data_IF_076607108908
#
_entry.id   IF_076607108908
#
_cell.length_a   1.000
_cell.length_b   1.000
_cell.length_c   1.000
_cell.angle_alpha   90.00
_cell.angle_beta   90.00
_cell.angle_gamma   90.00
#
_symmetry.space_group_name_H-M   'P 1'
#
loop_
_entity.id
_entity.type
_entity.pdbx_description
1 polymer ?
#
# COMPACT_ATOMS: atom_id res chain seq x y z
N UNK A 1 -16.94 3.50 3.97
CA UNK A 1 -16.56 4.65 4.47
C UNK A 1 -16.52 6.01 3.24
N UNK A 2 -16.49 7.19 3.48
CA UNK A 2 -16.57 8.31 2.11
C UNK A 2 -15.25 8.50 2.61
N UNK A 3 -14.75 8.83 1.19
CA UNK A 3 -13.66 10.07 1.13
C UNK A 3 -13.86 10.63 -0.45
N UNK A 4 -13.91 11.87 0.03
CA UNK A 4 -14.04 12.78 -0.88
C UNK A 4 -15.60 12.88 -2.05
N UNK A 5 -15.46 11.90 -3.05
CA UNK A 5 -16.74 11.85 -3.83
C UNK A 5 -16.83 9.93 -3.90
N UNK A 6 -16.04 9.42 -3.42
CA UNK A 6 -15.75 7.98 -3.14
C UNK A 6 -16.30 7.57 -1.95
N UNK A 7 -17.42 5.98 -2.08
CA UNK A 7 -18.15 5.57 -1.39
C UNK A 7 -17.65 4.44 -1.27
N UNK A 8 -17.20 4.02 -0.31
CA UNK A 8 -16.36 2.27 -0.08
C UNK A 8 -17.33 1.60 0.41
N UNK A 9 -18.13 0.67 0.29
CA UNK A 9 -19.02 -0.31 1.48
C UNK A 9 -18.00 -1.28 1.82
N UNK A 10 -16.80 -1.82 1.04
CA UNK A 10 -16.10 -3.17 1.46
C UNK A 10 -14.72 -1.98 1.42
N UNK A 11 -14.39 -1.68 2.80
CA UNK A 11 -13.42 -0.39 2.86
C UNK A 11 -12.15 -1.28 3.48
N UNK A 12 -11.71 -1.99 2.24
CA UNK A 12 -10.35 -3.42 2.74
C UNK A 12 -9.40 -2.91 1.55
N UNK A 13 -8.27 -2.12 1.76
CA UNK A 13 -7.61 -1.05 0.97
C UNK A 13 -6.60 -1.66 0.61
N UNK A 14 -5.37 -1.93 -0.29
CA UNK A 14 -4.32 -2.38 -0.25
C UNK A 14 -3.51 -1.08 -0.54
N UNK A 15 -2.34 -1.10 0.59
CA UNK A 15 -1.19 -0.28 1.20
C UNK A 15 -0.26 -0.43 0.01
N UNK A 16 0.45 0.75 0.20
CA UNK A 16 1.30 1.42 -0.76
C UNK A 16 2.58 0.73 -0.22
N UNK A 17 3.27 -0.24 -1.07
CA UNK A 17 4.40 -0.80 -0.61
C UNK A 17 5.36 -1.17 -1.98
N UNK A 18 6.87 -0.16 -1.47
CA UNK A 18 7.98 0.09 -2.63
C UNK A 18 8.64 -1.32 -3.50
N UNK A 19 8.36 -1.40 -4.29
CA UNK A 19 8.34 -2.83 -4.89
C UNK A 19 7.38 -3.98 -4.76
N UNK A 20 6.12 -3.32 -4.77
CA UNK A 20 4.99 -4.89 -4.59
C UNK A 20 4.11 -4.00 -5.39
N UNK A 21 3.49 -2.74 -5.15
CA UNK A 21 2.29 -2.20 -5.55
C UNK A 21 2.28 -1.29 -6.60
N UNK A 22 3.19 -1.83 -7.80
CA UNK A 22 3.22 -1.10 -9.21
C UNK A 22 2.03 -1.62 -9.92
N UNK A 23 2.05 -1.00 -10.87
CA UNK A 23 0.54 -1.17 -11.91
C UNK A 23 -0.35 -2.26 -11.82
N UNK A 24 1.38 -3.25 -12.15
CA UNK A 24 0.43 -4.96 -12.48
C UNK A 24 0.37 -5.58 -11.39
N UNK A 25 0.53 -5.10 -10.24
CA UNK A 25 -0.09 -5.79 -8.92
C UNK A 25 -1.73 -5.40 -8.11
N UNK A 26 -1.07 -3.61 -8.95
CA UNK A 26 -2.49 -3.15 -8.31
C UNK A 26 -3.68 -3.62 -9.43
N UNK A 27 -3.80 -3.67 -10.60
CA UNK A 27 -4.52 -4.15 -11.40
C UNK A 27 -4.92 -5.93 -11.24
N UNK A 28 -4.00 -6.49 -10.55
CA UNK A 28 -4.62 -7.44 -10.24
C UNK A 28 -5.49 -7.47 -8.78
N UNK A 29 -4.84 -6.60 -7.99
CA UNK A 29 -5.93 -6.53 -6.86
C UNK A 29 -7.20 -5.80 -7.41
N UNK A 30 -7.11 -5.12 -7.54
CA UNK A 30 -8.51 -4.12 -7.94
C UNK A 30 -9.67 -5.57 -9.08
N UNK A 31 -8.73 -6.35 -9.39
CA UNK A 31 -9.73 -7.28 -10.33
C UNK A 31 -9.79 -8.53 -9.20
N UNK A 32 -9.11 -8.76 -8.18
CA UNK A 32 -10.02 -9.31 -7.10
C UNK A 32 -10.51 -8.79 -5.96
N UNK A 33 -11.46 -7.66 -6.65
CA UNK A 33 -12.45 -6.92 -5.63
C UNK A 33 -11.67 -5.70 -4.54
N UNK A 34 -10.64 -5.68 -4.70
CA UNK A 34 -10.05 -4.72 -4.13
C UNK A 34 -10.21 -3.06 -4.23
N UNK A 35 -10.80 -2.93 -3.48
CA UNK A 35 -11.99 -1.19 -3.79
C UNK A 35 -10.69 0.13 -3.96
N UNK A 36 -9.54 0.22 -3.57
CA UNK A 36 -8.93 1.09 -3.48
C UNK A 36 -7.57 0.62 -2.91
N UNK A 37 -6.67 1.01 -4.41
CA UNK A 37 -5.24 0.42 -4.52
C UNK A 37 -4.22 1.45 -3.77
N UNK A 38 -3.07 1.91 -3.48
CA UNK A 38 -2.27 3.05 -2.60
C UNK A 38 -1.19 2.38 -4.09
N UNK A 39 -0.62 3.25 -4.71
CA UNK A 39 0.32 3.29 -5.39
C UNK A 39 1.55 3.23 -4.31
N UNK A 40 2.90 2.68 -5.14
CA UNK A 40 4.20 3.25 -4.58
C UNK A 40 4.64 4.47 -4.32
N UNK A 41 5.47 4.63 -3.48
CA UNK A 41 6.25 6.33 -2.93
C UNK A 41 6.30 6.33 -3.48
N UNK A 42 6.09 7.67 -4.58
CA UNK A 42 6.51 8.71 -5.26
C UNK A 42 7.49 10.26 -4.43
N UNK A 43 9.03 10.17 -5.26
CA UNK A 43 9.48 11.03 -4.58
C UNK A 43 9.05 12.57 -5.16
N UNK A 44 8.54 13.38 -3.88
CA UNK A 44 8.22 14.72 -4.52
C UNK A 44 9.70 15.47 -5.44
N UNK A 45 10.57 15.34 -5.03
CA UNK A 45 12.07 15.95 -5.60
C UNK A 45 12.46 14.88 -6.91
N UNK A 46 11.89 13.87 -7.31
CA UNK A 46 12.05 13.26 -8.44
C UNK A 46 11.05 13.78 -9.49
N UNK A 47 9.91 14.10 -8.73
CA UNK A 47 8.47 14.63 -9.42
C UNK A 47 9.23 16.32 -10.18
N UNK A 48 10.34 17.01 -9.46
CA UNK A 48 10.38 18.33 -9.70
C UNK A 48 11.41 18.43 -10.56
N UNK A 49 12.09 17.47 -10.30
CA UNK A 49 13.61 17.10 -11.83
C UNK A 49 13.19 16.25 -12.65
N UNK A 50 12.07 16.00 -12.77
CA UNK A 50 11.53 15.52 -14.22
C UNK A 50 12.36 13.92 -14.23
N UNK A 51 12.81 13.54 -13.22
CA UNK A 51 13.23 11.84 -12.77
C UNK A 51 12.87 10.94 -13.97
N UNK A 52 13.10 10.21 -14.76
CA UNK A 52 12.35 9.49 -16.12
C UNK A 52 12.11 8.44 -14.96
N UNK A 53 12.48 7.78 -14.18
CA UNK A 53 12.16 6.65 -13.04
C UNK A 53 10.83 7.03 -12.53
N UNK A 54 10.64 8.48 -12.20
CA UNK A 54 9.73 9.01 -10.98
C UNK A 54 8.34 9.43 -11.67
N UNK A 55 8.84 9.78 -12.97
CA UNK A 55 7.30 9.73 -14.44
C UNK A 55 6.94 8.78 -14.43
N UNK A 56 7.67 7.53 -14.53
CA UNK A 56 7.36 6.18 -14.99
C UNK A 56 6.31 5.85 -13.94
N UNK A 57 6.38 5.86 -12.51
CA UNK A 57 5.57 5.33 -11.24
C UNK A 57 4.80 6.13 -11.29
N UNK A 58 4.05 7.38 -11.90
CA UNK A 58 2.93 8.32 -12.20
C UNK A 58 1.90 7.84 -13.08
N UNK A 59 1.87 6.69 -14.05
CA UNK A 59 1.67 6.04 -15.27
C UNK A 59 0.73 5.22 -14.21
N UNK A 60 -1.16 5.32 -14.79
CA UNK A 60 -1.96 4.48 -14.18
C UNK A 60 -2.55 3.68 -15.15
N UNK A 61 -2.89 2.64 -15.27
CA UNK A 61 -4.15 2.27 -16.31
C UNK A 61 -5.81 2.18 -15.41
N UNK A 62 -7.06 2.50 -16.12
CA UNK A 62 -8.05 2.21 -15.98
C UNK A 62 -8.78 1.30 -14.94
N UNK A 63 -8.16 0.07 -15.31
CA UNK A 63 -7.95 -0.74 -14.74
C UNK A 63 -8.31 -0.96 -13.21
N UNK A 64 -6.80 0.16 -12.87
CA UNK A 64 -6.30 0.14 -11.37
C UNK A 64 -6.86 1.10 -10.98
N UNK A 65 -7.90 1.78 -11.13
CA UNK A 65 -9.16 2.88 -10.50
C UNK A 65 -9.86 2.51 -9.83
N UNK A 66 -10.45 3.22 -8.85
CA UNK A 66 -9.96 4.41 -8.21
C UNK A 66 -8.39 4.08 -7.46
N UNK A 67 -7.31 4.96 -7.62
CA UNK A 67 -6.22 4.86 -7.20
C UNK A 67 -6.10 5.92 -6.71
N UNK A 68 -5.15 5.84 -5.15
CA UNK A 68 -4.40 6.83 -4.50
C UNK A 68 -3.28 6.74 -4.77
N UNK A 69 -2.38 7.79 -4.97
CA UNK A 69 -1.10 8.25 -5.19
C UNK A 69 -0.45 8.47 -4.23
N UNK A 70 0.46 7.83 -3.76
CA UNK A 70 0.93 8.21 -2.60
C UNK A 70 2.71 8.85 -2.69
N UNK A 71 2.53 10.13 -2.40
CA UNK A 71 3.86 10.67 -2.73
C UNK A 71 5.22 11.21 -1.01
N UNK A 72 5.82 11.61 -0.65
CA UNK A 72 6.84 12.00 0.17
C UNK A 72 7.56 13.10 -0.28
N UNK A 73 8.02 13.58 0.75
CA UNK A 73 8.68 14.89 0.57
C UNK A 73 9.65 15.64 1.69
N UNK A 74 10.86 16.12 1.50
CA UNK A 74 11.41 17.11 2.68
C UNK A 74 11.06 18.32 2.90
N UNK A 75 10.08 18.90 2.17
CA UNK A 75 10.18 20.58 2.02
C UNK A 75 8.34 20.64 1.70
N UNK A 76 7.86 21.35 1.98
CA UNK A 76 6.32 22.22 1.41
C UNK A 76 6.10 22.66 0.09
N UNK A 77 7.17 23.17 -0.27
CA UNK A 77 7.37 23.57 -1.95
C UNK A 77 7.10 22.25 -2.49
N UNK A 78 8.49 22.09 -2.93
CA UNK A 78 7.82 20.46 -3.57
C UNK A 78 6.98 19.25 -3.81
N UNK A 79 6.36 19.29 -1.63
CA UNK A 79 5.04 18.42 -2.00
C UNK A 79 4.34 19.16 -2.21
N UNK A 80 3.91 20.77 -2.34
CA UNK A 80 2.61 21.37 -3.15
C UNK A 80 3.44 21.38 -4.86
N UNK A 81 4.11 21.34 -5.02
CA UNK A 81 4.34 21.30 -6.55
C UNK A 81 3.75 19.76 -7.09
N UNK A 82 4.67 18.81 -6.43
CA UNK A 82 3.93 17.69 -6.44
C UNK A 82 2.51 17.10 -6.71
N UNK A 83 1.95 18.16 -5.57
CA UNK A 83 0.54 17.49 -5.62
C UNK A 83 -0.19 17.80 -6.44
N UNK A 84 0.15 19.55 -6.90
CA UNK A 84 -0.55 20.06 -8.21
C UNK A 84 -0.28 19.11 -9.58
N UNK A 85 1.03 18.96 -9.82
CA UNK A 85 1.18 18.07 -10.73
C UNK A 85 0.42 16.26 -11.01
N UNK A 86 0.47 15.92 -9.66
CA UNK A 86 -0.19 14.84 -10.21
C UNK A 86 -1.86 15.60 -10.66
N UNK A 87 -2.52 16.14 -9.54
CA UNK A 87 -3.63 16.56 -9.83
C UNK A 87 -4.00 17.14 -11.45
N UNK A 88 -3.11 18.00 -11.95
CA UNK A 88 -3.23 18.24 -13.46
C UNK A 88 -2.77 16.84 -14.23
N UNK A 89 -2.37 15.98 -13.92
CA UNK A 89 -2.25 14.72 -15.03
C UNK A 89 -3.22 13.84 -15.08
N UNK A 90 -3.85 13.85 -13.77
CA UNK A 90 -5.55 13.20 -13.90
C UNK A 90 -5.13 12.09 -13.72
N UNK A 91 -3.88 11.55 -13.29
CA UNK A 91 -3.41 9.85 -13.16
C UNK A 91 -3.96 9.44 -11.72
N UNK A 92 -4.24 10.11 -10.76
CA UNK A 92 -4.72 9.74 -9.38
C UNK A 92 -6.62 10.11 -9.38
N UNK A 93 -6.92 9.68 -8.50
CA UNK A 93 -8.42 9.95 -7.74
C UNK A 93 -8.27 10.15 -6.49
N UNK A 94 -7.03 9.80 -5.69
CA UNK A 94 -6.74 10.19 -4.01
C UNK A 94 -5.66 10.36 -4.20
N UNK A 95 -4.97 11.91 -3.21
CA UNK A 95 -3.34 11.72 -3.31
C UNK A 95 -3.14 11.53 -1.67
N UNK A 96 -1.80 10.77 -1.47
CA UNK A 96 -1.10 10.09 0.21
C UNK A 96 -0.26 11.02 -0.16
N UNK A 97 0.36 11.27 1.69
CA UNK A 97 1.04 11.54 1.76
C UNK A 97 2.07 10.06 2.79
N UNK A 98 3.64 10.46 2.34
CA UNK A 98 3.90 9.57 3.40
C UNK A 98 4.45 10.04 4.34
N UNK A 99 4.09 9.62 5.72
CA UNK A 99 4.76 9.80 7.08
C UNK A 99 4.84 8.63 7.80
N UNK A 100 5.19 7.55 7.20
CA UNK A 100 5.23 5.96 7.93
C UNK A 100 6.93 5.31 7.43
N UNK A 101 7.26 5.37 6.50
CA UNK A 101 8.57 4.83 5.95
C UNK A 101 9.32 5.02 6.93
N UNK A 102 10.03 3.97 6.80
CA UNK A 102 10.95 3.78 8.24
C UNK A 102 12.41 3.60 7.52
N UNK A 103 12.18 3.36 6.05
CA UNK A 103 14.05 2.84 5.07
C UNK A 103 14.74 4.19 6.11
N UNK A 104 15.99 3.50 6.00
CA UNK A 104 17.00 4.14 6.22
C UNK A 104 17.53 5.41 5.33
N UNK A 105 17.35 4.96 4.01
CA UNK A 105 17.40 6.17 3.02
C UNK A 105 16.71 7.40 3.09
N UNK A 106 15.55 6.84 3.32
CA UNK A 106 13.96 7.90 3.43
C UNK A 106 14.01 8.64 4.58
N UNK A 107 14.38 8.31 5.48
CA UNK A 107 14.19 8.83 7.35
C UNK A 107 16.01 9.46 7.21
N UNK A 108 16.95 9.51 6.25
CA UNK A 108 18.28 10.19 6.54
C UNK A 108 18.08 11.31 5.97
N UNK A 109 17.05 11.60 4.84
CA UNK A 109 16.92 12.97 4.45
C UNK A 109 15.99 13.39 4.96
N UNK A 110 15.02 12.93 6.10
CA UNK A 110 14.34 14.22 6.71
C UNK A 110 12.95 13.72 6.52
N UNK A 111 12.32 12.63 5.48
CA UNK A 111 11.25 12.11 5.11
C UNK A 111 10.52 10.95 5.72
N UNK A 112 9.45 10.52 4.96
CA UNK A 112 8.55 9.54 5.68
C UNK A 112 8.27 9.58 7.44
N UNK A 113 9.07 8.68 7.56
CA UNK A 113 8.74 8.23 9.75
C UNK A 113 9.59 9.35 10.45
N UNK A 114 10.21 10.21 9.70
CA UNK A 114 11.43 11.39 10.16
C UNK A 114 10.22 12.27 10.41
N UNK A 115 9.50 12.58 10.05
CA UNK A 115 8.30 13.65 10.07
C UNK A 115 7.78 13.48 11.25
N UNK A 116 7.32 12.08 11.65
CA UNK A 116 6.69 11.78 13.15
C UNK A 116 7.87 12.71 14.53
N UNK A 117 9.15 13.10 13.81
CA UNK A 117 9.66 13.60 15.23
C UNK A 117 9.53 15.50 14.87
N UNK A 118 9.18 15.63 13.94
CA UNK A 118 8.74 17.07 13.47
C UNK A 118 7.34 17.34 12.99
N UNK A 119 6.64 17.72 14.09
CA UNK A 119 5.48 17.57 14.10
C UNK A 119 5.27 18.84 13.33
N UNK A 120 5.77 20.78 13.46
CA UNK A 120 5.93 21.68 12.88
C UNK A 120 6.03 21.55 11.11
N UNK A 121 6.93 20.76 10.95
CA UNK A 121 7.73 20.64 9.41
C UNK A 121 6.28 20.03 8.88
N UNK A 122 5.99 18.85 9.50
CA UNK A 122 4.79 17.68 8.93
C UNK A 122 3.73 18.85 8.93
N UNK A 123 3.37 19.61 9.72
CA UNK A 123 2.06 20.79 9.19
C UNK A 123 1.93 21.91 8.16
N UNK A 124 3.49 22.13 8.12
CA UNK A 124 3.76 23.44 7.12
C UNK A 124 4.03 22.48 5.71
N UNK A 125 4.00 20.86 5.98
CA UNK A 125 4.00 20.25 4.13
C UNK A 125 2.99 19.59 4.12
N UNK A 126 2.04 18.94 5.03
CA UNK A 126 0.38 18.99 4.47
C UNK A 126 -0.38 19.99 4.51
N UNK A 127 -0.10 21.12 5.15
CA UNK A 127 -0.77 22.78 4.84
C UNK A 127 -0.44 23.02 3.17
N UNK A 128 0.79 22.99 2.84
CA UNK A 128 1.23 23.61 1.25
C UNK A 128 0.56 22.37 0.53
N UNK A 129 0.21 21.14 0.45
CA UNK A 129 -0.32 20.28 -0.01
C UNK A 129 -1.49 20.33 -0.37
N UNK A 130 -2.36 20.40 0.89
CA UNK A 130 -3.95 20.92 0.74
C UNK A 130 -4.35 22.11 0.16
N UNK A 131 -3.02 22.93 0.40
CA UNK A 131 -3.73 24.32 -0.44
C UNK A 131 -3.34 24.25 -2.34
N UNK A 132 -2.13 23.18 -2.93
CA UNK A 132 -2.34 22.96 -3.87
C UNK A 132 -2.83 21.99 -4.61
N UNK A 133 -3.64 21.18 -3.90
CA UNK A 133 -4.70 19.96 -5.15
C UNK A 133 -6.46 20.61 -4.09
N UNK A 134 -7.40 19.85 -4.86
CA UNK A 134 -8.68 19.47 -4.78
C UNK A 134 -8.92 18.14 -4.74
N UNK A 135 -7.86 17.15 -4.94
CA UNK A 135 -8.41 15.53 -4.40
C UNK A 135 -8.63 15.12 -3.49
N UNK A 136 -9.07 14.30 -2.55
CA UNK A 136 -9.55 13.73 -1.59
C UNK A 136 -7.70 13.41 -1.13
N UNK A 137 -7.91 13.78 -0.22
CA UNK A 137 -6.01 13.86 0.36
C UNK A 137 -6.08 13.61 1.81
N UNK A 138 -4.91 11.89 1.69
CA UNK A 138 -5.24 11.12 2.98
C UNK A 138 -3.49 11.49 3.35
N UNK A 139 -3.23 10.71 4.80
CA UNK A 139 -1.86 10.31 5.16
C UNK A 139 -1.67 9.19 6.15
N UNK A 140 -0.71 8.81 5.32
CA UNK A 140 0.14 7.09 5.58
C UNK A 140 0.94 7.86 6.79
N UNK A 141 0.79 7.54 8.43
CA UNK A 141 1.66 7.60 9.24
C UNK A 141 2.00 6.45 9.95
N UNK A 142 2.66 6.25 10.93
CA UNK A 142 3.12 5.32 12.48
C UNK A 142 2.81 5.84 13.33
N UNK A 143 3.01 5.48 14.87
CA UNK A 143 2.34 5.68 16.42
C UNK A 143 3.67 6.81 16.52
N UNK A 144 4.89 6.90 16.03
CA UNK A 144 6.05 7.61 16.53
C UNK A 144 7.13 7.37 16.11
N UNK A 145 8.54 8.01 16.32
CA UNK A 145 10.18 7.86 16.15
C UNK A 145 9.85 6.29 16.70
N UNK A 146 9.99 6.60 18.62
CA UNK A 146 10.02 5.21 19.07
C UNK A 146 9.31 5.34 19.83
N UNK A 147 9.30 4.24 21.32
CA UNK A 147 8.46 4.17 22.69
C UNK A 147 7.68 5.44 22.85
N UNK A 148 9.39 6.33 23.00
CA UNK A 148 9.35 8.07 23.98
C UNK A 148 8.89 8.66 23.30
N UNK A 149 8.50 8.58 22.32
CA UNK A 149 8.06 10.07 21.89
C UNK A 149 7.01 9.15 20.41
N UNK A 150 5.89 8.38 21.64
CA UNK A 150 4.58 8.33 20.34
C UNK A 150 3.37 9.73 20.41
N UNK A 151 3.35 10.28 19.23
CA UNK A 151 2.40 11.27 18.82
C UNK A 151 1.86 11.10 17.69
N UNK A 152 1.15 10.07 17.22
CA UNK A 152 0.07 9.62 16.42
C UNK A 152 -1.23 10.40 16.76
N UNK A 153 -1.71 10.49 17.83
CA UNK A 153 -2.57 11.15 18.21
C UNK A 153 -2.35 12.56 17.94
N UNK A 154 -1.79 13.36 18.09
CA UNK A 154 -1.03 14.88 17.59
C UNK A 154 -1.08 15.12 16.67
N UNK A 155 -0.30 13.74 15.97
CA UNK A 155 -0.30 14.26 14.11
C UNK A 155 -1.57 14.00 13.37
N UNK A 156 -2.65 13.01 14.36
CA UNK A 156 -4.23 13.04 13.35
C UNK A 156 -4.73 14.20 13.28
N UNK A 157 -4.94 14.82 14.87
CA UNK A 157 -5.43 15.91 15.54
C UNK A 157 -4.89 17.13 14.20
N UNK A 158 -3.70 17.35 14.28
CA UNK A 158 -3.18 18.26 12.95
C UNK A 158 -3.84 18.30 11.73
N UNK A 159 -3.65 16.50 10.80
CA UNK A 159 -3.64 16.67 9.85
C UNK A 159 -5.23 16.77 9.97
N UNK A 160 -6.58 17.05 10.57
CA UNK A 160 -7.36 16.87 10.60
C UNK A 160 -7.59 18.56 10.28
N UNK A 161 -7.29 19.20 11.34
CA UNK A 161 -6.89 20.66 11.42
C UNK A 161 -6.85 21.33 9.94
N UNK A 162 -5.15 20.45 9.18
CA UNK A 162 -5.47 21.20 7.90
C UNK A 162 -6.24 20.69 6.83
N UNK A 163 -7.09 20.02 7.08
CA UNK A 163 -8.32 19.01 6.15
C UNK A 163 -7.25 18.27 5.65
N UNK A 164 -6.91 17.47 6.15
CA UNK A 164 -6.71 16.22 5.71
C UNK A 164 -7.76 15.10 5.63
N UNK A 165 -8.70 14.96 4.44
CA UNK A 165 -9.75 13.66 4.27
C UNK A 165 -9.61 12.16 5.30
N UNK A 166 -8.26 11.76 5.36
CA UNK A 166 -8.80 10.24 6.05
C UNK A 166 -7.27 10.78 6.36
N UNK A 167 -6.92 9.72 7.71
CA UNK A 167 -5.61 9.05 8.05
C UNK A 167 -5.15 7.42 8.27
N UNK A 168 -4.24 6.84 7.57
CA UNK A 168 -3.82 5.67 7.99
C UNK A 168 -2.80 5.43 9.06
N UNK A 169 -3.26 4.39 10.14
CA UNK A 169 -2.05 4.48 11.17
C UNK A 169 -1.84 3.15 11.39
N UNK A 170 -0.32 3.02 11.01
CA UNK A 170 0.48 1.48 11.03
C UNK A 170 0.41 1.52 12.82
N UNK A 171 0.52 0.42 12.92
CA UNK A 171 0.35 0.21 14.94
C UNK A 171 1.51 -0.25 15.18
N UNK A 172 2.99 0.45 14.63
CA UNK A 172 3.90 0.65 15.15
C UNK A 172 4.90 1.41 15.09
N UNK A 173 5.58 1.80 16.09
CA UNK A 173 6.84 2.78 15.67
C UNK A 173 8.02 2.81 14.48
N UNK A 174 8.80 3.45 14.23
CA UNK A 174 9.66 3.69 13.23
C UNK A 174 10.55 2.41 13.71
N UNK A 175 11.33 2.59 15.14
CA UNK A 175 12.19 1.39 15.46
C UNK A 175 11.84 0.56 15.40
N UNK A 176 10.32 0.25 15.55
CA UNK A 176 9.61 -1.31 15.92
C UNK A 176 9.89 -1.97 14.18
N UNK A 177 9.72 -1.31 13.28
CA UNK A 177 9.88 -1.31 12.07
C UNK A 177 9.05 -2.32 11.65
N UNK A 178 9.05 -3.86 11.32
CA UNK A 178 8.06 -4.81 11.55
C UNK A 178 8.10 -5.68 12.46
N UNK A 179 8.89 -5.56 13.49
CA UNK A 179 8.99 -6.65 14.76
C UNK A 179 7.75 -6.45 15.74
N UNK A 180 7.16 -7.20 16.77
CA UNK A 180 6.50 -7.08 17.38
C UNK A 180 5.12 -7.30 16.86
N UNK A 181 3.83 -6.84 17.71
CA UNK A 181 2.68 -6.94 16.94
C UNK A 181 2.10 -5.46 16.92
N UNK A 182 1.21 -5.28 15.71
CA UNK A 182 0.70 -3.65 15.62
C UNK A 182 -0.04 -3.71 17.22
N UNK A 183 0.24 -2.32 17.78
CA UNK A 183 -0.80 -1.92 18.80
C UNK A 183 -2.07 -1.23 18.27
N UNK A 184 -3.12 -2.22 17.95
CA UNK A 184 -4.13 -1.68 17.89
C UNK A 184 -5.26 -0.98 19.21
N UNK A 185 -4.83 -0.54 20.43
CA UNK A 185 -5.54 0.11 21.47
C UNK A 185 -4.51 1.71 21.24
N UNK A 186 -3.76 1.58 20.38
CA UNK A 186 -3.14 3.18 20.24
C UNK A 186 -3.81 3.55 19.10
N UNK A 187 -4.75 2.64 18.10
CA UNK A 187 -4.73 3.24 17.03
C UNK A 187 -6.32 3.50 17.31
N UNK A 188 -6.89 3.01 18.63
CA UNK A 188 -8.12 3.21 18.33
C UNK A 188 -8.42 4.32 19.41
N UNK A 189 -6.81 5.25 19.70
CA UNK A 189 -6.77 6.37 20.51
C UNK A 189 -6.71 7.38 19.66
N UNK A 190 -6.13 7.42 18.25
CA UNK A 190 -6.04 7.88 17.16
C UNK A 190 -8.08 8.31 16.78
N UNK A 191 -8.24 7.06 16.46
CA UNK A 191 -9.74 7.33 16.06
C UNK A 191 -10.45 7.80 17.06
N UNK A 192 -10.44 7.71 18.76
CA UNK A 192 -11.23 8.80 19.31
C UNK A 192 -11.04 9.89 19.70
N UNK A 193 -9.53 10.31 18.85
CA UNK A 193 -8.96 12.00 18.87
C UNK A 193 -9.74 12.81 17.62
N UNK A 194 -9.75 11.95 16.45
CA UNK A 194 -10.71 13.09 15.49
C UNK A 194 -11.65 12.01 14.88
N UNK A 195 -12.63 13.29 13.96
CA UNK A 195 -13.71 12.73 13.33
C UNK A 195 -13.63 12.82 11.99
N UNK A 196 -12.42 12.64 11.12
CA UNK A 196 -12.09 11.96 9.85
C UNK A 196 -11.78 10.55 10.02
N UNK A 197 -12.39 9.73 8.60
CA UNK A 197 -11.84 8.47 8.75
C UNK A 197 -10.23 7.48 8.96
N UNK A 198 -10.80 6.72 10.24
CA UNK A 198 -9.24 6.51 10.63
C UNK A 198 -8.75 5.12 9.63
N UNK A 199 -7.76 4.73 8.95
CA UNK A 199 -7.78 3.45 8.74
C UNK A 199 -7.00 2.92 9.37
N UNK A 200 -7.34 1.53 9.54
CA UNK A 200 -6.42 0.74 10.32
C UNK A 200 -5.13 0.21 9.96
N UNK A 201 -3.70 -0.03 9.76
CA UNK A 201 -2.85 -0.67 9.09
C UNK A 201 -1.84 -1.78 10.12
N UNK A 202 -1.33 -3.04 9.61
CA UNK A 202 -0.67 -3.76 10.33
C UNK A 202 -1.37 -5.14 10.87
N UNK A 203 -0.55 -6.43 10.50
CA UNK A 203 -1.06 -7.39 11.22
C UNK A 203 -2.17 -8.07 10.41
N UNK A 204 -2.67 -7.72 9.72
CA UNK A 204 -4.18 -8.41 8.97
C UNK A 204 -3.49 -9.70 7.76
N UNK A 205 -4.02 -10.74 7.72
CA UNK A 205 -3.42 -11.73 7.37
C UNK A 205 -4.57 -12.67 6.67
N UNK A 206 -5.98 -12.21 7.58
CA UNK A 206 -7.04 -13.32 7.70
C UNK A 206 -8.03 -12.98 8.24
N UNK A 207 -9.56 -13.23 8.17
CA UNK A 207 -10.74 -13.07 8.26
C UNK A 207 -10.41 -12.71 10.14
N UNK A 208 -9.64 -13.85 11.10
CA UNK A 208 -9.70 -13.31 12.29
C UNK A 208 -9.24 -12.15 12.68
N UNK A 209 -7.74 -11.47 11.65
CA UNK A 209 -7.19 -11.16 12.64
C UNK A 209 -8.01 -9.27 11.89
N UNK A 210 -9.35 -9.53 10.67
CA UNK A 210 -9.36 -7.91 10.45
C UNK A 210 -10.68 -7.59 11.71
N UNK A 211 -11.36 -9.17 11.76
CA UNK A 211 -12.00 -8.80 12.74
C UNK A 211 -11.56 -8.28 14.86
N UNK A 212 -10.50 -8.67 14.72
CA UNK A 212 -10.00 -7.97 15.71
C UNK A 212 -9.28 -6.80 15.70
N UNK A 213 -8.68 -6.51 14.53
CA UNK A 213 -8.57 -4.82 13.92
C UNK A 213 -9.75 -4.30 14.00
N UNK A 214 -10.98 -4.16 13.74
CA UNK A 214 -12.36 -3.63 13.49
C UNK A 214 -12.77 -3.76 15.12
N UNK A 215 -12.67 -4.57 15.24
CA UNK A 215 -13.79 -4.27 17.23
C UNK A 215 -12.77 -3.68 17.73
N UNK A 216 -11.30 -3.72 18.08
CA UNK A 216 -10.19 -3.20 19.04
C UNK A 216 -10.08 -1.91 18.82
N UNK A 217 -9.77 -1.51 17.40
CA UNK A 217 -9.80 0.03 16.75
C UNK A 217 -11.02 0.73 16.99
N UNK A 218 -11.90 0.09 16.11
CA UNK A 218 -13.18 0.87 15.83
C UNK A 218 -13.18 2.20 14.49
N UNK A 219 -11.96 1.37 13.64
CA UNK A 219 -11.49 1.69 12.78
C UNK A 219 -12.84 1.67 11.41
N UNK A 220 -12.48 2.61 10.74
CA UNK A 220 -13.53 3.15 9.75
C UNK A 220 -13.27 2.22 8.14
N UNK A 221 -11.88 1.67 7.97
CA UNK A 221 -11.45 1.39 7.30
C UNK A 221 -10.24 0.39 7.60
N UNK A 222 -9.57 -0.60 7.01
CA UNK A 222 -8.70 -1.26 6.85
C UNK A 222 -7.79 -2.01 5.84
N UNK A 223 -6.50 -1.32 6.16
CA UNK A 223 -5.05 -1.22 4.92
C UNK A 223 -4.24 -2.60 4.96
N UNK A 224 -4.41 -3.26 4.09
CA UNK A 224 -3.59 -4.82 3.94
C UNK A 224 -2.39 -4.49 3.24
N UNK A 225 -1.29 -4.67 4.11
CA UNK A 225 0.44 -5.01 3.25
C UNK A 225 0.92 -6.05 3.17
N UNK A 226 1.01 -6.41 3.95
CA UNK A 226 2.14 -7.82 4.06
C UNK A 226 1.24 -9.18 3.67
N UNK A 227 0.01 -8.70 3.85
CA UNK A 227 -0.75 -10.04 4.12
C UNK A 227 -1.25 -10.18 2.54
N UNK A 228 -1.20 -8.93 1.81
CA UNK A 228 -1.08 -9.64 0.41
C UNK A 228 0.05 -9.72 -0.70
N UNK A 229 1.06 -9.54 0.08
CA UNK A 229 2.19 -10.54 -0.78
C UNK A 229 2.01 -11.59 -1.20
N UNK A 230 2.32 -11.51 -2.29
CA UNK A 230 1.73 -13.09 -3.50
C UNK A 230 0.23 -13.87 -2.86
N UNK A 231 -0.78 -12.89 -2.29
CA UNK A 231 -1.66 -13.10 -2.11
C UNK A 231 -2.86 -12.50 -2.22
N UNK A 232 -3.39 -11.91 -3.48
CA UNK A 232 -4.39 -10.90 -3.63
C UNK A 232 -6.00 -11.33 -3.62
N UNK A 233 -5.50 -12.66 -3.29
CA UNK A 233 -7.18 -13.51 -3.00
C UNK A 233 -7.64 -13.02 -1.30
N UNK A 234 -6.78 -12.79 -0.78
CA UNK A 234 -7.08 -11.81 0.65
C UNK A 234 -8.10 -10.52 0.55
N UNK A 235 -8.30 -10.32 -0.36
CA UNK A 235 -9.68 -8.97 -0.79
C UNK A 235 -10.83 -9.59 -0.51
N UNK A 236 -10.95 -10.74 -1.74
CA UNK A 236 -12.13 -11.71 -1.98
C UNK A 236 -12.44 -12.35 -0.68
N UNK A 237 -11.33 -12.84 0.05
CA UNK A 237 -11.80 -13.68 0.99
C UNK A 237 -12.52 -12.49 2.33
N UNK A 238 -11.63 -11.71 2.90
CA UNK A 238 -11.80 -10.90 3.90
C UNK A 238 -13.58 -9.81 3.94
N UNK A 239 -13.86 -9.74 2.32
CA UNK A 239 -15.14 -9.06 1.82
C UNK A 239 -16.28 -10.02 2.37
N UNK A 240 -15.48 -11.18 1.68
CA UNK A 240 -16.70 -12.93 1.76
C UNK A 240 -17.13 -12.68 3.05
N UNK A 241 -16.26 -12.51 4.07
CA UNK A 241 -16.46 -13.00 5.24
C UNK A 241 -16.65 -11.82 5.94
N UNK A 242 -16.44 -11.23 5.85
CA UNK A 242 -17.07 -9.32 6.24
C UNK A 242 -18.95 -9.64 6.11
N UNK A 243 -19.47 -10.26 4.66
CA UNK A 243 -20.85 -9.91 4.68
C UNK A 243 -21.10 -11.35 5.19
N UNK A 244 -20.67 -12.22 4.98
CA UNK A 244 -21.43 -13.89 5.54
C UNK A 244 -21.00 -14.50 6.88
N UNK A 245 -19.67 -13.51 7.12
CA UNK A 245 -19.15 -14.79 8.44
C UNK A 245 -18.38 -16.18 8.07
N UNK A 246 -18.45 -16.38 6.85
CA UNK A 246 -17.70 -17.44 6.29
C UNK A 246 -16.67 -17.64 5.89
N UNK A 247 -15.85 -18.59 5.84
CA UNK A 247 -14.27 -17.94 4.98
C UNK A 247 -14.49 -18.77 3.81
N UNK A 248 -13.76 -18.35 2.54
CA UNK A 248 -13.34 -18.85 1.55
C UNK A 248 -12.63 -19.38 1.27
N UNK A 249 -12.64 -20.84 0.91
CA UNK A 249 -11.38 -22.14 0.49
C UNK A 249 -10.11 -21.45 -0.29
N UNK A 250 -8.88 -22.17 0.30
CA UNK A 250 -7.35 -21.17 -0.71
C UNK A 250 -7.55 -21.17 -1.92
N UNK A 251 -6.85 -20.61 -2.56
CA UNK A 251 -6.84 -20.83 -4.45
C UNK A 251 -6.45 -22.12 -4.56
N UNK A 252 -7.13 -22.95 -5.23
CA UNK A 252 -6.44 -23.82 -5.78
C UNK A 252 -5.27 -23.31 -6.87
N UNK A 253 -4.19 -24.95 -7.06
CA UNK A 253 -3.10 -24.30 -8.00
C UNK A 253 -2.93 -23.87 -9.16
N UNK A 254 -4.22 -24.05 -9.93
CA UNK A 254 -4.58 -23.84 -10.88
C UNK A 254 -4.49 -22.25 -11.03
N UNK A 255 -5.87 -21.45 -10.22
CA UNK A 255 -6.24 -20.16 -9.92
C UNK A 255 -4.54 -19.44 -9.45
N UNK A 256 -3.80 -20.05 -8.80
CA UNK A 256 -2.45 -19.56 -8.47
C UNK A 256 -1.72 -19.11 -9.49
N UNK A 257 -1.67 -20.26 -10.61
CA UNK A 257 -0.74 -20.23 -12.27
C UNK A 257 -1.22 -19.61 -12.65
N UNK A 258 -2.40 -19.55 -13.23
CA UNK A 258 -3.17 -18.42 -13.43
C UNK A 258 -2.79 -16.90 -13.19
N UNK A 259 -2.82 -17.03 -12.05
CA UNK A 259 -2.73 -15.44 -11.49
C UNK A 259 -1.14 -14.84 -11.61
N UNK A 260 0.01 -15.82 -11.19
CA UNK A 260 1.03 -15.96 -11.59
C UNK A 260 1.77 -15.87 -12.98
N UNK A 261 0.88 -16.28 -14.16
CA UNK A 261 1.42 -15.92 -15.32
C UNK A 261 0.75 -14.62 -15.66
N UNK A 262 -0.69 -14.10 -15.66
CA UNK A 262 -0.70 -13.07 -15.66
C UNK A 262 -0.33 -11.92 -15.10
N UNK A 263 0.48 -12.02 -13.79
CA UNK A 263 1.18 -10.60 -13.47
C UNK A 263 2.25 -10.94 -14.05
N UNK A 264 3.24 -11.74 -14.52
CA UNK A 264 4.39 -11.68 -15.52
C UNK A 264 3.74 -11.56 -16.72
N UNK A 265 2.81 -11.35 -17.05
CA UNK A 265 2.30 -11.01 -18.21
C UNK A 265 2.15 -9.49 -18.52
N UNK A 266 1.71 -9.07 -17.66
CA UNK A 266 0.90 -7.35 -16.88
C UNK A 266 2.98 -6.78 -17.17
N UNK A 267 3.77 -7.53 -16.07
CA UNK A 267 4.98 -6.92 -15.80
C UNK A 267 5.89 -6.56 -16.72
N UNK A 268 6.13 -7.79 -17.84
CA UNK A 268 6.28 -7.56 -19.27
C UNK A 268 6.04 -6.32 -20.31
N UNK A 269 4.64 -6.29 -20.34
CA UNK A 269 3.84 -5.25 -21.07
C UNK A 269 4.29 -4.26 -19.97
N UNK A 270 4.07 -4.07 -19.34
CA UNK A 270 4.28 -2.40 -18.58
C UNK A 270 5.63 -2.06 -18.97
N UNK A 271 6.55 -2.61 -18.33
CA UNK A 271 8.35 -2.85 -17.71
C UNK A 271 8.80 -3.37 -18.94
N UNK A 272 8.69 -4.31 -20.36
CA UNK A 272 9.53 -4.77 -20.80
C UNK A 272 9.86 -6.07 -20.67
N UNK A 273 10.30 -7.43 -21.42
CA UNK A 273 10.79 -8.66 -20.64
C UNK A 273 11.89 -8.67 -19.54
N UNK A 274 12.56 -7.87 -20.27
CA UNK A 274 14.04 -7.64 -19.10
C UNK A 274 14.07 -7.71 -17.82
N UNK A 275 12.79 -6.44 -17.30
CA UNK A 275 12.56 -6.05 -16.49
C UNK A 275 11.69 -6.82 -15.60
N UNK A 276 10.51 -7.11 -16.21
CA UNK A 276 9.20 -7.65 -15.72
C UNK A 276 9.51 -9.38 -15.66
N UNK A 277 10.18 -10.22 -16.29
CA UNK A 277 10.62 -11.48 -15.68
C UNK A 277 11.32 -10.94 -14.50
N UNK A 278 12.47 -10.55 -14.40
CA UNK A 278 13.42 -10.00 -12.98
C UNK A 278 12.13 -9.74 -11.58
N UNK A 279 11.49 -8.67 -12.00
CA UNK A 279 10.57 -7.91 -10.97
C UNK A 279 9.69 -9.52 -10.36
N UNK A 280 8.81 -9.85 -11.86
CA UNK A 280 8.11 -11.39 -11.48
C UNK A 280 9.10 -12.48 -10.37
N UNK A 281 10.11 -12.70 -10.33
CA UNK A 281 11.05 -13.54 -9.85
C UNK A 281 10.65 -13.79 -7.79
N UNK A 282 10.78 -12.04 -7.43
CA UNK A 282 10.38 -12.21 -6.36
C UNK A 282 9.05 -12.56 -5.84
N UNK A 283 8.00 -11.63 -6.76
CA UNK A 283 6.42 -11.81 -6.75
C UNK A 283 5.83 -13.68 -6.92
N UNK A 284 6.64 -14.57 -8.02
CA UNK A 284 6.16 -16.03 -7.60
C UNK A 284 6.89 -16.82 -6.40
N UNK A 285 7.92 -16.33 -5.86
CA UNK A 285 8.13 -16.43 -4.87
C UNK A 285 7.36 -16.10 -3.20
N UNK A 286 6.80 -15.28 -3.42
CA UNK A 286 5.67 -14.87 -2.52
C UNK A 286 4.47 -15.50 -2.69
N UNK A 287 3.88 -16.26 -4.08
CA UNK A 287 2.67 -16.54 -4.74
C UNK A 287 2.60 -18.10 -4.30
N UNK A 288 4.18 -18.90 -4.01
CA UNK A 288 4.31 -20.48 -3.65
C UNK A 288 4.62 -20.00 -2.15
N UNK A 289 4.75 -19.22 -1.44
CA UNK A 289 4.75 -19.62 0.34
C UNK A 289 4.05 -20.50 0.92
N UNK A 290 4.85 -20.97 1.89
CA UNK A 290 3.97 -22.25 2.51
C UNK A 290 3.45 -23.60 1.65
N UNK A 291 3.93 -23.62 0.54
CA UNK A 291 3.08 -24.80 -0.36
C UNK A 291 4.48 -26.00 -0.47
N UNK A 292 3.88 -27.00 -0.47
CA UNK A 292 5.08 -28.04 -0.57
C UNK A 292 5.95 -27.88 -1.66
N UNK A 293 7.38 -27.62 -1.98
CA UNK A 293 8.12 -28.04 -2.67
C UNK A 293 8.96 -26.27 -2.79
N UNK A 294 8.00 -25.38 -1.52
CA UNK A 294 8.18 -24.01 -2.46
C UNK A 294 9.56 -23.38 -1.95
N UNK A 295 10.58 -23.85 -1.70
CA UNK A 295 11.64 -23.67 -1.52
C UNK A 295 12.75 -24.50 -2.98
N UNK A 296 12.32 -24.91 -3.33
CA UNK A 296 12.76 -25.58 -5.28
C UNK A 296 12.20 -24.59 -5.90
N UNK A 297 10.73 -24.29 -6.02
CA UNK A 297 10.28 -23.68 -6.71
C UNK A 297 11.00 -22.51 -7.24
N UNK A 298 11.07 -21.25 -5.52
CA UNK A 298 11.80 -20.29 -5.69
C UNK A 298 13.25 -20.31 -6.35
N UNK A 299 14.47 -21.25 -6.15
CA UNK A 299 15.28 -21.51 -7.16
C UNK A 299 14.97 -21.56 -8.24
N UNK A 300 14.14 -21.99 -8.65
CA UNK A 300 13.68 -22.32 -10.11
C UNK A 300 13.00 -21.03 -10.40
N UNK A 301 12.46 -20.61 -10.19
CA UNK A 301 11.97 -19.07 -10.53
C UNK A 301 12.93 -17.55 -10.92
N UNK A 302 13.83 -18.17 -9.94
CA UNK A 302 15.09 -17.04 -9.79
C UNK A 302 15.91 -17.26 -10.65
N UNK A 303 15.99 -18.13 -11.87
CA UNK A 303 16.45 -18.58 -12.56
C UNK A 303 15.51 -18.31 -13.73
N UNK A 304 14.41 -18.17 -14.07
CA UNK A 304 13.88 -18.35 -15.16
C UNK A 304 14.26 -16.54 -15.68
N UNK A 305 14.22 -17.09 -17.39
CA UNK A 305 14.51 -16.37 -17.79
C UNK A 305 13.98 -15.42 -19.20
N UNK A 306 12.73 -15.96 -19.26
CA UNK A 306 11.60 -16.08 -20.20
C UNK A 306 10.48 -16.81 -19.27
N UNK A 307 9.31 -16.37 -19.90
CA UNK A 307 7.62 -16.37 -19.46
C UNK A 307 7.39 -18.25 -20.42
N UNK A 308 7.85 -18.56 -20.85
CA UNK A 308 8.01 -20.39 -21.23
C UNK A 308 8.42 -20.77 -19.97
N UNK A 309 9.83 -20.58 -19.77
CA UNK A 309 10.28 -20.90 -18.05
C UNK A 309 9.17 -20.96 -16.96
N UNK A 310 8.66 -20.09 -17.19
CA UNK A 310 7.79 -19.58 -15.64
C UNK A 310 6.47 -20.63 -16.24
N UNK A 311 5.89 -20.92 -17.14
CA UNK A 311 4.66 -21.65 -17.33
C UNK A 311 5.12 -23.26 -17.18
N UNK A 312 6.45 -24.37 -17.80
CA UNK A 312 6.96 -24.96 -17.64
C UNK A 312 7.26 -24.86 -16.31
N UNK A 313 7.55 -24.04 -15.05
CA UNK A 313 8.19 -24.42 -13.80
C UNK A 313 6.91 -24.80 -13.26
N UNK A 314 5.82 -24.44 -13.58
CA UNK A 314 3.92 -24.09 -12.77
C UNK A 314 3.79 -25.77 -13.45
N UNK A 315 3.74 -26.19 -14.80
CA UNK A 315 3.30 -27.23 -15.57
C UNK A 315 4.03 -28.42 -14.74
N UNK A 316 5.71 -28.36 -14.56
CA UNK A 316 6.17 -29.34 -13.67
C UNK A 316 5.66 -29.54 -12.22
N UNK A 317 5.60 -28.56 -12.04
CA UNK A 317 5.42 -28.49 -10.13
C UNK A 317 3.67 -28.95 -10.00
N UNK A 318 2.67 -28.37 -10.17
CA UNK A 318 1.66 -28.40 -10.56
C UNK A 318 0.47 -29.30 -11.56
N UNK A 319 1.03 -29.66 -12.60
CA UNK A 319 0.56 -30.45 -13.79
C UNK A 319 -1.00 -29.78 -13.99
N UNK A 320 -0.49 -28.27 -14.47
CA UNK A 320 -1.06 -27.19 -14.62
C UNK A 320 -0.90 -26.53 -15.59
#
# INVERSE_FOLDING_TARGET
MKLGAFTFDDPIFLAPMAGVTDTAYRVIAHGMGCPLAFAEMVSSQGIHYRNEHTMNMLRTEPEERPIAMQIFAKSAAMAAEAAAYIEALGTADILDFNMGCPAPKVVKNGEGSALMRDPKRAEEILTAIRRATRLPFTVKMRLGWDDASRNAVEIARMAEAVGVDAVAVHGRTREQFYSGNADYAAIAAVKRAVRIPVIVSGDVRRPADLKRALEITGADAVMIGRGAQGNPWIFPQLIHWLHTGEELPPPTLAERAAVILRHLDLLVGYKGEYIGIREMRKHAAWYTRGLKGSAELRERFNRAASRTEFAEILHDAWGV
#
